data_IF_789192209172
#
_entry.id   IF_789192209172
#
_cell.length_a   1.000
_cell.length_b   1.000
_cell.length_c   1.000
_cell.angle_alpha   90.00
_cell.angle_beta   90.00
_cell.angle_gamma   90.00
#
_symmetry.space_group_name_H-M   'P 1'
#
loop_
_entity.id
_entity.type
_entity.pdbx_description
1 polymer ?
#
# COMPACT_ATOMS: atom_id res chain seq x y z
N UNK A 1 12.72 2.58 -25.00
CA UNK A 1 14.04 3.19 -23.68
C UNK A 1 13.62 2.38 -22.61
N UNK A 2 12.42 1.84 -22.24
CA UNK A 2 12.48 1.24 -20.92
C UNK A 2 13.04 -0.48 -21.04
N UNK A 3 13.33 -0.94 -22.31
CA UNK A 3 14.22 -1.96 -22.71
C UNK A 3 15.70 -2.05 -22.00
N UNK A 4 16.05 -1.09 -22.04
CA UNK A 4 17.77 -0.85 -21.53
C UNK A 4 17.78 -0.01 -20.04
N UNK A 5 16.49 0.35 -19.79
CA UNK A 5 16.36 1.27 -18.27
C UNK A 5 17.33 2.61 -18.04
N UNK A 6 16.79 3.82 -17.79
CA UNK A 6 16.68 4.72 -17.72
C UNK A 6 17.62 5.66 -16.95
N UNK A 7 19.09 5.53 -16.84
CA UNK A 7 19.56 5.76 -15.62
C UNK A 7 19.27 7.51 -14.93
N UNK A 8 19.76 7.13 -13.52
CA UNK A 8 20.07 8.64 -12.46
C UNK A 8 20.79 8.69 -11.53
N UNK A 9 21.73 9.45 -11.75
CA UNK A 9 22.58 9.96 -10.77
C UNK A 9 22.14 10.61 -9.56
N UNK A 10 22.14 10.24 -8.60
CA UNK A 10 21.61 10.52 -7.24
C UNK A 10 22.24 10.58 -5.66
N UNK A 11 22.24 11.40 -4.92
CA UNK A 11 22.44 10.96 -3.40
C UNK A 11 21.44 10.01 -3.11
N UNK A 12 21.51 8.82 -2.46
CA UNK A 12 20.84 8.19 -1.57
C UNK A 12 20.70 8.80 0.20
N UNK A 13 19.70 9.11 0.73
CA UNK A 13 19.85 9.38 1.84
C UNK A 13 19.66 8.35 2.80
N UNK A 14 18.57 7.72 2.57
CA UNK A 14 17.86 6.30 3.84
C UNK A 14 16.51 5.88 3.17
N UNK A 15 16.43 4.84 4.26
CA UNK A 15 15.41 4.22 4.01
C UNK A 15 14.93 4.16 5.42
N UNK A 16 13.28 4.01 5.28
CA UNK A 16 13.00 3.63 6.36
C UNK A 16 11.58 2.63 6.70
N UNK A 17 11.00 1.45 7.57
CA UNK A 17 9.81 0.72 7.33
C UNK A 17 8.48 2.20 7.83
N UNK A 18 7.75 2.36 7.02
CA UNK A 18 6.62 3.70 7.75
C UNK A 18 5.35 2.47 7.55
N UNK A 19 4.47 2.91 7.97
CA UNK A 19 2.83 2.10 7.97
C UNK A 19 2.43 2.63 6.71
N UNK A 20 1.30 1.72 6.20
CA UNK A 20 1.07 1.81 4.72
C UNK A 20 0.33 3.52 4.81
N UNK A 21 0.98 4.43 4.01
CA UNK A 21 0.94 5.51 3.79
C UNK A 21 -1.07 5.71 2.92
N UNK A 22 -1.78 6.65 3.71
CA UNK A 22 -3.19 6.98 3.04
C UNK A 22 -3.07 8.60 2.41
N UNK A 23 -2.10 9.02 2.79
CA UNK A 23 -2.14 10.66 2.14
C UNK A 23 -0.81 10.97 1.98
N UNK A 24 -0.99 12.21 0.76
CA UNK A 24 0.38 12.80 0.34
C UNK A 24 0.83 13.39 1.70
N UNK A 25 -0.10 13.98 2.84
CA UNK A 25 0.58 14.47 3.74
C UNK A 25 1.68 13.38 4.43
N UNK A 26 1.34 12.38 4.77
CA UNK A 26 1.87 11.28 5.55
C UNK A 26 2.98 10.68 4.68
N UNK A 27 3.15 11.03 3.33
CA UNK A 27 4.55 10.55 2.47
C UNK A 27 5.25 11.68 3.06
N UNK A 28 5.28 12.89 2.41
CA UNK A 28 5.66 13.90 2.53
C UNK A 28 6.38 13.99 4.27
N UNK A 29 5.96 13.47 5.40
CA UNK A 29 5.73 13.89 6.35
C UNK A 29 7.28 12.63 6.67
N UNK A 30 6.64 11.59 6.40
CA UNK A 30 7.76 10.44 6.04
C UNK A 30 9.23 10.53 5.55
N UNK A 31 8.95 11.02 3.97
CA UNK A 31 10.37 11.37 3.73
C UNK A 31 11.14 12.76 4.49
N UNK A 32 10.65 13.55 4.95
CA UNK A 32 10.92 14.38 5.79
C UNK A 32 12.16 14.23 6.92
N UNK A 33 10.64 13.05 8.18
CA UNK A 33 11.06 12.17 9.15
C UNK A 33 12.98 11.96 8.71
N UNK A 34 12.75 10.74 7.95
CA UNK A 34 14.03 10.34 6.79
C UNK A 34 14.92 11.01 7.43
N UNK A 35 14.70 12.27 6.58
CA UNK A 35 15.71 13.18 5.42
C UNK A 35 16.81 13.88 7.05
N UNK A 36 15.58 14.15 8.10
CA UNK A 36 16.56 14.79 9.02
C UNK A 36 16.73 14.31 10.15
N UNK A 37 16.01 12.59 10.40
CA UNK A 37 17.07 12.07 11.06
C UNK A 37 18.29 10.91 10.76
N UNK A 38 18.58 10.61 9.51
CA UNK A 38 19.68 10.71 8.83
C UNK A 38 20.66 11.70 8.93
N UNK A 39 19.99 13.24 8.48
CA UNK A 39 20.85 14.07 8.99
C UNK A 39 21.34 14.56 10.53
N UNK A 40 20.64 14.10 11.55
CA UNK A 40 20.95 14.36 13.04
C UNK A 40 21.73 13.42 13.08
N UNK A 41 21.81 11.90 12.69
CA UNK A 41 22.36 10.78 12.91
C UNK A 41 24.31 10.64 12.11
N UNK A 42 24.02 12.26 11.48
CA UNK A 42 25.68 12.59 10.87
C UNK A 42 25.91 11.33 9.58
N UNK A 43 25.00 10.64 9.23
CA UNK A 43 25.11 9.70 7.78
C UNK A 43 25.26 10.11 6.78
N UNK A 44 26.54 9.64 6.01
CA UNK A 44 26.75 10.41 4.83
C UNK A 44 25.35 9.85 3.39
N UNK A 45 25.33 10.91 2.71
CA UNK A 45 24.63 10.25 1.72
C UNK A 45 25.58 9.72 0.68
N UNK A 46 24.91 8.15 0.15
CA UNK A 46 25.92 7.46 -0.35
C UNK A 46 25.21 7.69 -2.35
N UNK A 47 26.46 8.17 -2.52
CA UNK A 47 26.70 8.31 -4.67
C UNK A 47 25.35 7.33 -4.94
N UNK A 48 24.37 7.32 -5.61
CA UNK A 48 24.06 6.09 -6.25
C UNK A 48 23.55 6.33 -7.72
N UNK A 49 23.42 5.26 -8.27
CA UNK A 49 22.72 5.03 -10.06
C UNK A 49 21.74 4.73 -9.72
N UNK A 50 20.12 5.34 -9.89
CA UNK A 50 19.25 4.49 -10.17
C UNK A 50 18.76 4.10 -11.77
N UNK A 51 18.45 3.21 -11.86
CA UNK A 51 17.74 2.50 -13.12
C UNK A 51 16.52 2.37 -12.79
N UNK A 52 15.72 3.02 -14.36
CA UNK A 52 14.57 2.56 -14.13
C UNK A 52 14.08 2.01 -15.33
N UNK A 53 13.71 0.96 -15.20
CA UNK A 53 12.77 -0.02 -16.61
C UNK A 53 11.52 -0.50 -16.34
N UNK A 54 11.21 -1.35 -17.26
CA UNK A 54 9.91 -2.15 -16.94
C UNK A 54 10.18 -3.41 -15.83
N UNK A 55 11.38 -3.72 -15.44
CA UNK A 55 11.93 -4.93 -15.09
C UNK A 55 11.74 -4.48 -13.12
N UNK A 56 11.94 -3.23 -13.14
CA UNK A 56 11.89 -2.34 -11.42
C UNK A 56 12.50 -1.03 -11.33
N UNK A 57 12.63 -0.51 -10.34
CA UNK A 57 13.81 0.43 -9.94
C UNK A 57 14.77 -0.57 -9.45
N UNK A 58 16.11 -0.09 -10.03
CA UNK A 58 17.41 -0.88 -9.28
C UNK A 58 18.28 0.11 -8.47
N UNK A 59 18.76 0.36 -7.60
CA UNK A 59 19.71 1.47 -6.98
C UNK A 59 21.17 0.61 -6.86
N UNK A 60 21.83 1.07 -7.70
CA UNK A 60 23.39 0.44 -7.33
C UNK A 60 24.28 1.85 -6.80
N UNK A 61 25.64 1.32 -5.86
CA UNK A 61 26.44 2.50 -5.03
C UNK A 61 27.30 2.31 -6.29
N UNK A 62 27.54 3.98 -6.55
CA UNK A 62 28.58 4.15 -7.93
C UNK A 62 29.79 4.27 -6.64
N UNK A 63 30.95 3.28 -6.97
CA UNK A 63 32.19 3.29 -6.16
C UNK A 63 32.93 4.17 -7.26
N UNK A 64 33.62 4.76 -7.00
CA UNK A 64 34.95 5.51 -7.55
C UNK A 64 36.34 4.12 -8.03
N UNK A 65 36.45 3.95 -8.99
CA UNK A 65 36.97 2.86 -9.60
C UNK A 65 38.50 3.19 -8.42
N UNK A 66 39.06 2.42 -7.43
CA UNK A 66 40.41 2.18 -7.14
C UNK A 66 40.82 0.84 -8.31
N UNK A 67 42.05 1.57 -8.95
CA UNK A 67 42.26 0.92 -9.80
C UNK A 67 43.33 -0.34 -9.16
N UNK A 68 42.52 -1.26 -9.03
CA UNK A 68 42.75 -2.64 -9.01
C UNK A 68 41.36 -3.72 -8.65
N UNK A 69 41.01 -3.92 -9.45
CA UNK A 69 40.28 -5.56 -9.16
C UNK A 69 39.11 -5.74 -10.18
N UNK A 70 39.12 -6.14 -11.16
CA UNK A 70 38.22 -6.06 -12.40
C UNK A 70 37.31 -7.03 -12.46
N UNK A 71 36.84 -7.57 -11.51
CA UNK A 71 35.60 -8.49 -10.92
C UNK A 71 34.59 -7.75 -10.79
N UNK A 72 33.50 -7.04 -11.97
CA UNK A 72 32.53 -6.08 -11.62
C UNK A 72 31.36 -7.18 -11.15
N UNK A 73 31.19 -7.74 -10.22
CA UNK A 73 30.16 -8.25 -9.68
C UNK A 73 29.00 -7.09 -9.34
N UNK A 74 28.14 -7.33 -10.10
CA UNK A 74 26.89 -6.14 -10.13
C UNK A 74 26.05 -6.33 -9.05
N UNK A 75 26.23 -7.51 -8.49
CA UNK A 75 25.26 -7.96 -7.36
C UNK A 75 25.90 -6.99 -5.72
N UNK A 76 27.19 -7.01 -5.92
CA UNK A 76 27.66 -6.58 -4.47
C UNK A 76 27.39 -5.43 -4.80
N UNK A 77 27.08 -4.80 -5.62
CA UNK A 77 26.90 -3.47 -5.38
C UNK A 77 25.70 -2.65 -5.50
N UNK A 78 24.62 -3.90 -5.86
CA UNK A 78 23.26 -3.14 -5.69
C UNK A 78 22.73 -3.28 -4.23
N UNK A 79 22.37 -2.05 -3.96
CA UNK A 79 21.81 -1.74 -2.92
C UNK A 79 20.33 -1.80 -2.53
N UNK A 80 19.54 -2.02 -3.71
CA UNK A 80 17.88 -2.38 -3.34
C UNK A 80 17.55 -2.52 -4.99
N UNK A 81 16.92 -3.86 -5.55
CA UNK A 81 16.14 -3.91 -6.59
C UNK A 81 14.24 -4.04 -6.36
N UNK A 82 13.74 -3.29 -6.21
CA UNK A 82 12.26 -3.16 -6.74
C UNK A 82 11.66 -3.49 -7.78
N UNK A 83 10.87 -4.56 -8.07
CA UNK A 83 10.14 -4.73 -9.22
C UNK A 83 9.10 -3.66 -9.33
N UNK A 84 8.51 -3.53 -10.59
CA UNK A 84 7.45 -2.19 -10.92
C UNK A 84 6.09 -2.31 -10.12
N UNK A 85 5.68 -3.40 -10.13
CA UNK A 85 4.47 -4.26 -9.26
C UNK A 85 4.75 -4.15 -8.01
N UNK A 86 5.87 -3.76 -7.51
CA UNK A 86 5.81 -3.29 -5.77
C UNK A 86 5.86 -1.97 -5.45
N UNK A 87 5.91 -1.02 -5.75
CA UNK A 87 6.32 0.24 -5.98
C UNK A 87 5.04 0.92 -6.03
N UNK A 88 4.70 1.20 -4.88
CA UNK A 88 3.48 1.47 -4.49
C UNK A 88 3.37 3.22 -5.14
N UNK A 89 4.32 4.07 -4.40
CA UNK A 89 3.83 5.19 -5.03
C UNK A 89 5.55 6.14 -5.53
N UNK A 90 5.51 6.93 -5.98
CA UNK A 90 6.31 7.89 -5.67
C UNK A 90 6.21 9.41 -6.07
N UNK A 91 7.08 10.19 -4.95
CA UNK A 91 6.85 11.57 -5.11
C UNK A 91 8.05 12.57 -4.62
N UNK A 92 7.96 13.73 -4.82
CA UNK A 92 8.92 14.57 -3.92
C UNK A 92 8.39 15.34 -2.96
N UNK A 93 9.50 15.98 -2.30
CA UNK A 93 9.03 17.00 -1.14
C UNK A 93 8.89 18.48 -1.80
N UNK A 94 7.31 19.08 -1.71
CA UNK A 94 6.87 20.23 -1.68
C UNK A 94 7.35 21.73 -1.39
N UNK A 95 8.70 21.43 -0.29
CA UNK A 95 9.49 22.49 -0.43
C UNK A 95 10.87 21.92 -0.76
N UNK A 96 11.92 20.96 -0.78
CA UNK A 96 12.74 21.07 -1.62
C UNK A 96 12.85 19.51 -2.97
N UNK A 97 11.98 20.34 -3.69
CA UNK A 97 11.99 19.38 -5.25
C UNK A 97 13.37 18.95 -5.76
N UNK A 98 14.01 18.74 -4.88
CA UNK A 98 15.84 18.49 -4.99
C UNK A 98 15.69 16.82 -4.42
N UNK A 99 14.68 16.55 -3.78
CA UNK A 99 14.57 15.42 -2.68
C UNK A 99 13.24 14.79 -3.32
N UNK A 100 13.37 13.59 -3.51
CA UNK A 100 12.25 12.95 -4.31
C UNK A 100 12.47 11.06 -3.48
N UNK A 101 11.21 10.09 -3.54
CA UNK A 101 11.17 9.30 -2.72
C UNK A 101 10.24 8.18 -3.85
N UNK A 102 10.47 7.22 -3.58
CA UNK A 102 9.50 5.91 -3.99
C UNK A 102 9.60 4.99 -2.26
N UNK A 103 8.49 4.21 -2.44
CA UNK A 103 7.93 3.68 -1.03
C UNK A 103 7.32 2.01 -2.01
N UNK A 104 8.27 1.45 -1.67
CA UNK A 104 8.12 -0.32 -2.18
C UNK A 104 7.80 -1.14 -0.90
N UNK A 105 6.49 -1.76 -1.32
CA UNK A 105 5.72 -3.10 -0.46
C UNK A 105 6.63 -4.37 -0.41
N UNK A 106 6.70 -4.35 0.41
CA UNK A 106 7.59 -6.13 1.11
C UNK A 106 6.85 -6.90 1.03
N UNK A 107 6.51 -7.92 0.30
CA UNK A 107 6.09 -9.33 -0.11
C UNK A 107 5.60 -9.98 0.87
N UNK A 108 6.92 -10.09 2.05
CA UNK A 108 6.50 -11.38 3.04
C UNK A 108 5.82 -10.66 4.45
N UNK A 109 5.92 -9.59 4.69
CA UNK A 109 5.39 -8.68 6.02
C UNK A 109 5.02 -7.52 5.74
N UNK A 110 3.72 -7.29 4.33
CA UNK A 110 2.91 -6.27 3.94
C UNK A 110 3.90 -4.89 4.50
N UNK A 111 5.20 -4.88 4.67
CA UNK A 111 5.70 -3.29 5.24
C UNK A 111 5.47 -2.80 3.68
N UNK A 112 5.82 -1.77 4.38
CA UNK A 112 6.09 -0.35 3.23
C UNK A 112 7.16 0.17 3.49
N UNK A 113 8.43 0.38 2.38
CA UNK A 113 9.66 0.75 2.71
C UNK A 113 9.99 2.14 2.13
N UNK A 114 10.22 3.32 2.62
CA UNK A 114 10.15 4.51 1.36
C UNK A 114 11.50 4.40 1.60
N UNK A 115 12.08 4.95 0.29
CA UNK A 115 13.43 5.02 -0.20
C UNK A 115 13.31 6.73 -0.51
N UNK A 116 13.81 7.73 0.69
CA UNK A 116 14.72 8.65 -0.03
C UNK A 116 16.38 9.31 -0.75
N UNK A 117 15.99 10.13 -1.63
CA UNK A 117 17.08 10.31 -2.39
C UNK A 117 17.31 12.03 -2.48
N UNK A 118 18.20 12.72 -3.03
CA UNK A 118 18.70 13.69 -2.94
C UNK A 118 19.65 14.18 -4.65
N UNK A 119 18.54 14.78 -5.34
CA UNK A 119 19.41 14.88 -6.91
C UNK A 119 19.80 16.33 -6.87
N UNK A 120 20.51 16.32 -7.95
CA UNK A 120 21.81 17.78 -7.83
C UNK A 120 21.16 19.00 -8.43
N UNK A 121 19.75 18.67 -9.60
CA UNK A 121 18.83 19.68 -10.30
C UNK A 121 17.58 19.24 -10.16
N UNK A 122 16.88 20.10 -9.91
CA UNK A 122 15.00 19.75 -9.59
C UNK A 122 14.99 19.16 -10.63
N UNK A 123 14.93 19.66 -11.62
CA UNK A 123 14.64 19.21 -12.87
C UNK A 123 14.75 17.32 -13.23
N UNK A 124 16.25 17.04 -12.86
CA UNK A 124 16.63 15.52 -12.37
C UNK A 124 15.80 15.05 -11.96
N UNK A 125 15.55 15.45 -10.76
CA UNK A 125 14.23 14.96 -9.28
C UNK A 125 12.75 14.61 -10.15
N UNK A 126 12.59 15.69 -10.65
CA UNK A 126 10.95 15.57 -11.21
C UNK A 126 11.04 14.25 -12.68
N UNK A 127 12.02 14.56 -13.25
CA UNK A 127 12.79 13.73 -14.66
C UNK A 127 12.01 12.08 -13.81
N UNK A 128 13.44 11.79 -12.61
CA UNK A 128 12.96 10.60 -12.08
C UNK A 128 11.52 10.50 -11.53
N UNK A 129 10.51 11.18 -11.18
CA UNK A 129 9.24 10.78 -10.51
C UNK A 129 8.75 10.39 -11.83
N UNK A 130 8.61 11.64 -12.42
CA UNK A 130 8.00 11.17 -14.25
C UNK A 130 8.25 10.25 -14.69
N UNK A 131 9.41 9.69 -14.95
CA UNK A 131 9.79 8.61 -15.47
C UNK A 131 9.31 7.10 -15.26
N UNK A 132 9.65 6.61 -13.44
CA UNK A 132 9.06 5.96 -12.65
C UNK A 132 7.54 5.80 -12.85
N UNK A 133 6.89 7.38 -12.50
CA UNK A 133 5.30 6.87 -13.09
C UNK A 133 4.66 6.55 -14.59
N UNK A 134 5.80 6.74 -15.58
CA UNK A 134 4.90 6.33 -16.70
C UNK A 134 5.66 4.76 -17.08
N UNK A 135 6.87 4.26 -16.33
CA UNK A 135 7.08 2.93 -15.45
C UNK A 135 5.83 1.92 -15.66
N UNK A 136 4.94 2.85 -14.48
CA UNK A 136 3.54 1.96 -13.85
C UNK A 136 3.05 1.41 -15.04
N UNK A 137 2.55 2.49 -16.34
CA UNK A 137 1.52 2.57 -17.06
C UNK A 137 2.49 1.64 -18.18
N UNK A 138 3.38 1.71 -18.45
CA UNK A 138 3.76 0.40 -19.65
C UNK A 138 4.11 -0.50 -18.92
N UNK A 139 3.93 -0.81 -17.68
CA UNK A 139 3.90 -2.05 -17.30
C UNK A 139 2.62 -2.61 -17.04
N UNK A 140 1.47 -1.79 -16.29
CA UNK A 140 0.67 -2.48 -16.79
C UNK A 140 -0.36 -2.56 -17.98
N UNK A 141 0.07 -1.92 -19.14
CA UNK A 141 -0.43 -2.35 -20.53
C UNK A 141 0.36 -3.57 -21.03
N UNK A 142 1.54 -3.24 -20.37
CA UNK A 142 2.16 -4.63 -21.39
C UNK A 142 2.04 -6.01 -20.57
N UNK A 143 1.53 -6.51 -19.33
CA UNK A 143 0.77 -7.24 -18.31
C UNK A 143 -0.69 -7.62 -19.05
N UNK A 144 -1.49 -6.58 -19.63
CA UNK A 144 -2.62 -6.50 -20.19
C UNK A 144 -2.06 -7.27 -21.63
N UNK A 145 -1.65 -6.54 -22.04
CA UNK A 145 -1.48 -7.67 -23.58
C UNK A 145 -1.01 -9.08 -23.61
N UNK A 146 0.10 -9.48 -22.55
CA UNK A 146 0.07 -10.49 -22.29
C UNK A 146 -0.30 -11.47 -21.46
N UNK A 147 -1.29 -11.31 -20.69
CA UNK A 147 -2.85 -11.80 -20.52
C UNK A 147 -3.86 -12.46 -21.50
N UNK A 148 -4.00 -10.99 -22.74
CA UNK A 148 -4.67 -11.17 -23.82
C UNK A 148 -4.52 -12.19 -24.63
N UNK A 149 -2.94 -12.15 -25.20
CA UNK A 149 -1.82 -13.19 -26.06
C UNK A 149 -2.02 -15.05 -25.59
N UNK A 150 -2.28 -14.79 -24.25
CA UNK A 150 -2.10 -15.79 -23.76
C UNK A 150 -3.01 -16.81 -23.31
N UNK A 151 -4.38 -15.91 -23.46
CA UNK A 151 -5.59 -16.73 -24.28
C UNK A 151 -6.08 -17.01 -25.61
N UNK A 152 -5.86 -16.51 -26.51
CA UNK A 152 -5.44 -16.80 -27.99
C UNK A 152 -4.85 -17.89 -28.41
N UNK A 153 -4.11 -18.65 -27.43
CA UNK A 153 -2.85 -19.34 -28.11
C UNK A 153 -2.91 -21.14 -28.07
N UNK A 154 -4.33 -21.40 -27.44
CA UNK A 154 -4.51 -22.75 -27.70
C UNK A 154 -5.77 -23.40 -27.73
N UNK A 155 -5.60 -23.51 -29.00
CA UNK A 155 -6.38 -24.86 -30.13
C UNK A 155 -5.79 -25.22 -31.30
N UNK A 156 -4.74 -25.68 -30.81
CA UNK A 156 -4.24 -27.35 -31.73
C UNK A 156 -3.97 -27.02 -33.28
N UNK A 157 -2.78 -27.02 -32.93
CA UNK A 157 -2.28 -27.45 -34.76
C UNK A 157 -1.90 -28.96 -34.21
N UNK A 158 -3.06 -30.22 -35.07
CA UNK A 158 -2.65 -30.93 -35.07
C UNK A 158 -2.72 -31.36 -36.55
N UNK A 159 -1.92 -31.82 -37.27
CA UNK A 159 -1.45 -32.73 -38.88
C UNK A 159 -2.48 -33.45 -39.11
N UNK A 160 -3.19 -34.06 -39.67
CA UNK A 160 -3.58 -35.14 -40.44
C UNK A 160 -3.44 -34.85 -42.35
N UNK A 161 -2.64 -35.17 -43.24
CA UNK A 161 -3.11 -35.80 -44.28
C UNK A 161 -3.82 -36.97 -44.35
N UNK A 162 -4.71 -36.78 -44.81
CA UNK A 162 -5.20 -37.90 -46.03
C UNK A 162 -6.10 -37.43 -46.60
N UNK A 163 -6.06 -37.91 -48.13
CA UNK A 163 -7.28 -37.57 -49.33
C UNK A 163 -8.42 -38.40 -49.27
N UNK A 164 -9.72 -37.46 -50.35
CA UNK A 164 -10.96 -38.17 -51.11
C UNK A 164 -11.52 -38.62 -50.31
N UNK A 165 -13.03 -38.54 -50.35
CA UNK A 165 -14.13 -38.73 -52.12
C UNK A 165 -15.64 -38.17 -51.78
N UNK A 166 -15.89 -36.91 -52.03
CA UNK A 166 -17.34 -37.12 -52.68
C UNK A 166 -18.98 -36.47 -52.03
N UNK A 167 -19.60 -35.71 -52.56
CA UNK A 167 -20.61 -35.20 -51.96
C UNK A 167 -21.94 -36.12 -51.79
N UNK A 168 -23.35 -35.86 -51.07
CA UNK A 168 -24.30 -36.01 -51.21
C UNK A 168 -25.40 -34.82 -49.98
N UNK A 169 -26.19 -33.67 -50.81
CA UNK A 169 -27.65 -33.88 -50.51
C UNK A 169 -27.76 -33.57 -49.09
N UNK A 170 -29.10 -32.70 -48.78
CA UNK A 170 -30.17 -32.82 -47.79
C UNK A 170 -30.49 -32.35 -45.86
N UNK A 171 -30.54 -31.50 -45.87
CA UNK A 171 -32.03 -30.33 -45.74
C UNK A 171 -32.34 -29.83 -44.53
N UNK A 172 -33.06 -29.10 -44.48
CA UNK A 172 -34.22 -28.36 -43.36
C UNK A 172 -34.01 -28.63 -41.72
N UNK A 173 -34.07 -27.50 -41.04
CA UNK A 173 -34.74 -27.64 -39.62
C UNK A 173 -33.97 -27.15 -38.59
N UNK A 174 -34.85 -25.82 -37.93
CA UNK A 174 -34.78 -25.16 -36.66
C UNK A 174 -35.62 -25.48 -35.62
N UNK A 175 -36.13 -25.62 -34.85
CA UNK A 175 -35.18 -24.97 -33.35
C UNK A 175 -35.69 -25.70 -31.70
N UNK A 176 -35.04 -25.59 -31.11
CA UNK A 176 -35.65 -26.50 -29.68
C UNK A 176 -34.87 -26.59 -28.75
N UNK A 177 -34.66 -25.65 -28.01
CA UNK A 177 -34.63 -25.91 -26.13
C UNK A 177 -34.41 -26.99 -25.59
N UNK A 178 -33.33 -27.22 -24.83
CA UNK A 178 -33.87 -26.95 -23.24
C UNK A 178 -32.17 -27.47 -22.27
N UNK A 179 -32.09 -27.02 -21.35
CA UNK A 179 -31.04 -27.17 -20.23
C UNK A 179 -31.32 -28.05 -19.38
N UNK A 180 -30.55 -29.24 -19.04
CA UNK A 180 -30.44 -29.31 -17.14
C UNK A 180 -29.10 -28.90 -16.60
N UNK A 181 -28.92 -28.47 -15.50
CA UNK A 181 -28.65 -28.54 -14.44
C UNK A 181 -27.34 -29.62 -13.92
N UNK A 182 -26.22 -29.53 -13.72
CA UNK A 182 -25.63 -30.53 -13.07
C UNK A 182 -24.28 -30.09 -12.75
N UNK A 183 -23.72 -29.81 -11.35
CA UNK A 183 -22.49 -29.77 -10.54
C UNK A 183 -21.66 -30.26 -10.86
N UNK A 184 -20.44 -29.54 -10.46
CA UNK A 184 -19.35 -29.64 -9.38
C UNK A 184 -18.53 -28.07 -9.31
N UNK A 185 -17.56 -28.17 -7.99
CA UNK A 185 -17.06 -27.26 -7.59
C UNK A 185 -15.31 -26.98 -8.75
N UNK A 186 -14.64 -25.87 -8.10
CA UNK A 186 -13.74 -25.72 -8.83
C UNK A 186 -13.47 -24.47 -7.95
N UNK A 187 -12.49 -24.20 -7.18
CA UNK A 187 -11.90 -22.60 -6.33
C UNK A 187 -11.33 -21.71 -7.36
N UNK A 188 -11.10 -20.90 -7.34
CA UNK A 188 -9.79 -19.89 -7.62
C UNK A 188 -10.04 -18.69 -7.67
N UNK A 189 -9.33 -17.72 -6.41
CA UNK A 189 -9.79 -17.01 -5.34
C UNK A 189 -9.36 -15.74 -6.47
N UNK A 190 -10.26 -14.98 -6.81
CA UNK A 190 -9.57 -13.77 -7.95
C UNK A 190 -9.57 -12.62 -6.66
N UNK A 191 -8.98 -11.51 -7.12
CA UNK A 191 -8.11 -10.58 -6.37
C UNK A 191 -8.25 -9.57 -7.35
N UNK A 192 -9.49 -9.04 -8.10
CA UNK A 192 -9.45 -7.98 -8.74
C UNK A 192 -9.20 -6.93 -7.82
N UNK A 193 -8.42 -5.59 -7.87
CA UNK A 193 -8.73 -4.50 -6.94
C UNK A 193 -8.16 -3.59 -8.03
N UNK A 194 -8.98 -3.26 -8.99
CA UNK A 194 -8.39 -2.17 -9.56
C UNK A 194 -7.93 -0.46 -9.00
N UNK A 195 -6.57 -0.31 -8.87
CA UNK A 195 -6.28 0.94 -8.23
C UNK A 195 -6.71 1.72 -9.36
N UNK A 196 -7.48 2.31 -9.58
CA UNK A 196 -7.54 4.08 -10.28
C UNK A 196 -6.82 4.31 -9.81
N UNK A 197 -5.99 4.72 -10.37
CA UNK A 197 -4.83 5.74 -10.88
C UNK A 197 -5.40 7.29 -11.45
N UNK A 198 -5.71 8.08 -10.84
CA UNK A 198 -6.60 9.33 -11.23
C UNK A 198 -5.32 10.38 -11.54
N UNK A 199 -4.49 10.88 -12.68
CA UNK A 199 -4.26 12.04 -12.84
C UNK A 199 -4.61 13.19 -13.18
N UNK A 200 -4.21 13.75 -11.65
CA UNK A 200 -5.51 14.97 -11.80
C UNK A 200 -4.16 16.20 -11.82
N UNK A 201 -4.58 17.01 -13.17
CA UNK A 201 -3.76 17.80 -14.15
C UNK A 201 -4.15 19.19 -13.13
N UNK A 202 -3.36 19.82 -12.82
CA UNK A 202 -3.14 20.92 -12.29
C UNK A 202 -2.88 22.47 -13.14
N UNK A 203 -3.54 23.13 -12.93
CA UNK A 203 -3.50 24.25 -13.38
C UNK A 203 -2.97 25.51 -12.56
N UNK A 204 -1.80 26.02 -12.96
CA UNK A 204 -0.95 27.28 -12.31
C UNK A 204 -1.93 28.59 -12.25
N UNK A 205 -2.49 28.86 -11.07
CA UNK A 205 -2.97 30.36 -10.78
C UNK A 205 -1.89 31.55 -9.88
N UNK A 206 -1.39 32.62 -10.40
CA UNK A 206 -0.45 32.98 -9.80
C UNK A 206 -1.04 34.43 -9.21
N UNK A 207 -1.04 35.27 -8.17
CA UNK A 207 -1.18 36.37 -7.73
C UNK A 207 -1.77 36.41 -6.52
N UNK A 208 -1.78 37.21 -5.29
CA UNK A 208 -1.42 38.13 -4.45
C UNK A 208 -1.76 39.05 -3.32
N UNK A 209 -1.14 39.67 -2.88
CA UNK A 209 -1.74 40.40 -1.26
C UNK A 209 -2.13 40.39 -0.62
N UNK A 210 -1.28 39.87 0.79
CA UNK A 210 -1.23 40.63 1.80
C UNK A 210 -2.32 41.11 2.82
N UNK A 211 -1.71 41.06 4.25
CA UNK A 211 -2.51 41.53 5.13
C UNK A 211 -3.59 41.29 6.21
N UNK A 212 -4.02 41.55 7.71
CA UNK A 212 -3.51 41.99 8.61
C UNK A 212 -3.77 41.35 9.85
N UNK A 213 -3.20 41.02 10.68
CA UNK A 213 -2.97 41.09 12.32
C UNK A 213 -3.90 42.54 12.85
N UNK A 214 -4.58 42.31 14.46
CA UNK A 214 -3.75 42.64 15.70
C UNK A 214 -4.14 42.33 16.49
N UNK A 215 -3.69 41.95 17.58
CA UNK A 215 -3.85 41.62 19.07
C UNK A 215 -4.86 42.15 19.90
N UNK A 216 -5.57 41.94 21.47
CA UNK A 216 -4.50 42.08 22.56
C UNK A 216 -5.34 41.70 23.73
N UNK A 217 -5.04 41.11 24.78
CA UNK A 217 -5.07 41.40 26.28
C UNK A 217 -6.33 41.05 26.99
N UNK A 218 -6.09 40.32 28.42
CA UNK A 218 -6.38 40.11 29.59
C UNK A 218 -6.91 39.08 30.35
N UNK A 219 -6.03 38.82 31.72
CA UNK A 219 -5.65 37.94 32.75
C UNK A 219 -6.25 38.43 33.97
N UNK A 220 -6.59 38.37 35.12
CA UNK A 220 -6.38 37.02 35.89
C UNK A 220 -7.31 36.14 36.71
N UNK A 221 -6.72 35.08 37.11
CA UNK A 221 -6.88 34.01 38.15
C UNK A 221 -8.05 33.72 39.06
N UNK A 222 -9.00 32.56 38.93
CA UNK A 222 -8.72 32.52 40.14
C UNK A 222 -8.93 30.17 40.30
N UNK A 223 -8.14 29.61 41.01
CA UNK A 223 -8.17 28.34 41.88
C UNK A 223 -8.23 27.33 40.87
N UNK A 224 -6.58 26.20 41.04
CA UNK A 224 -6.93 24.88 40.74
C UNK A 224 -8.10 23.45 41.68
N UNK A 225 -8.21 22.58 41.64
CA UNK A 225 -6.80 21.56 40.62
C UNK A 225 -7.68 20.10 39.85
N UNK A 226 -6.56 19.69 38.90
CA UNK A 226 -6.41 18.43 38.84
C UNK A 226 -5.77 18.14 37.45
N UNK A 227 -4.78 17.80 37.49
CA UNK A 227 -3.47 17.10 36.90
C UNK A 227 -3.48 16.96 34.87
N UNK A 228 -2.41 17.46 34.71
CA UNK A 228 -1.73 17.34 33.72
C UNK A 228 -0.30 16.11 34.23
N UNK A 229 0.56 15.95 32.95
CA UNK A 229 0.74 15.61 31.15
C UNK A 229 1.68 14.65 31.51
N UNK A 230 1.75 14.85 30.33
CA UNK A 230 2.73 14.01 29.39
C UNK A 230 3.86 12.85 29.82
N UNK A 231 4.23 12.20 28.73
CA UNK A 231 5.72 12.30 27.69
C UNK A 231 6.81 12.00 28.88
N UNK A 232 7.93 11.51 28.76
CA UNK A 232 9.03 11.14 27.57
C UNK A 232 9.90 9.63 28.39
N UNK A 233 9.93 8.90 27.45
CA UNK A 233 10.99 7.93 26.87
C UNK A 233 12.23 7.58 28.07
N UNK A 234 13.15 6.81 27.70
CA UNK A 234 14.22 6.52 27.59
C UNK A 234 14.51 4.95 27.34
N UNK A 235 15.38 4.52 26.76
CA UNK A 235 15.96 2.92 26.55
C UNK A 235 17.52 2.54 27.47
N UNK A 236 17.30 1.60 27.40
CA UNK A 236 19.26 0.51 27.73
C UNK A 236 18.97 -0.40 27.03
N UNK A 237 19.88 -1.10 26.70
CA UNK A 237 20.29 -2.29 26.15
C UNK A 237 20.65 -3.62 26.87
N UNK A 238 19.75 -4.52 26.45
CA UNK A 238 21.36 -6.17 26.79
C UNK A 238 21.76 -6.39 27.26
N UNK A 239 21.41 -8.06 28.14
CA UNK A 239 22.50 -9.03 28.56
C UNK A 239 21.98 -9.81 28.79
N UNK A 240 22.00 -10.94 27.62
CA UNK A 240 21.61 -12.54 27.42
C UNK A 240 22.50 -13.06 29.03
N UNK A 241 21.62 -13.81 29.42
CA UNK A 241 21.86 -15.17 29.57
C UNK A 241 20.78 -16.33 30.46
N UNK A 242 21.06 -17.37 30.30
CA UNK A 242 19.98 -18.97 30.23
C UNK A 242 20.15 -18.90 31.88
N UNK A 243 19.28 -19.62 32.91
CA UNK A 243 19.33 -20.44 33.62
C UNK A 243 18.21 -20.92 33.29
N UNK A 244 18.07 -22.57 33.22
CA UNK A 244 18.00 -23.82 33.54
C UNK A 244 16.95 -23.55 34.64
N UNK A 245 15.72 -24.25 34.08
CA UNK A 245 15.35 -25.85 34.33
C UNK A 245 14.24 -25.82 35.10
N UNK A 246 13.32 -26.63 34.83
CA UNK A 246 12.45 -28.19 35.40
C UNK A 246 11.88 -27.74 36.85
N UNK A 247 10.67 -27.77 37.51
CA UNK A 247 9.83 -29.11 36.69
C UNK A 247 8.46 -29.31 37.87
N UNK A 248 7.75 -29.43 37.54
CA UNK A 248 6.35 -29.77 37.91
C UNK A 248 6.82 -30.86 38.79
N UNK A 249 5.81 -31.30 39.81
CA UNK A 249 5.46 -32.73 40.38
C UNK A 249 6.45 -33.79 41.17
N UNK A 250 6.22 -33.16 42.63
CA UNK A 250 5.54 -34.63 43.44
C UNK A 250 5.09 -33.78 44.45
N UNK A 251 4.32 -34.67 45.20
CA UNK A 251 2.73 -34.82 46.02
C UNK A 251 3.51 -35.59 47.27
N UNK A 252 2.70 -35.83 48.40
CA UNK A 252 2.81 -35.65 49.71
C UNK A 252 2.94 -36.36 50.77
N UNK A 253 3.48 -36.25 51.34
CA UNK A 253 3.91 -36.71 53.22
C UNK A 253 4.04 -36.48 54.03
N UNK A 254 3.26 -35.72 54.49
CA UNK A 254 2.45 -35.41 56.17
C UNK A 254 3.62 -35.92 57.09
N UNK A 255 3.98 -35.70 58.35
CA UNK A 255 3.35 -34.42 59.39
C UNK A 255 3.68 -33.32 59.92
N UNK A 256 3.03 -32.64 60.15
CA UNK A 256 2.49 -31.20 61.65
C UNK A 256 3.64 -30.58 61.62
N UNK A 257 3.68 -29.57 61.00
CA UNK A 257 3.97 -28.05 62.09
C UNK A 257 2.73 -26.99 61.92
N UNK A 258 1.97 -27.37 62.98
CA UNK A 258 0.65 -25.88 62.78
C UNK A 258 1.24 -24.38 62.09
N UNK A 259 0.91 -24.24 60.89
CA UNK A 259 1.12 -23.05 60.20
C UNK A 259 -0.49 -22.24 60.61
N UNK A 260 -0.50 -22.03 62.04
CA UNK A 260 -1.60 -20.54 62.20
C UNK A 260 -1.98 -19.88 60.41
N UNK A 261 -2.85 -20.28 59.76
CA UNK A 261 -3.20 -19.17 58.79
C UNK A 261 -3.45 -18.04 59.33
N UNK A 262 -2.42 -17.01 59.46
CA UNK A 262 -2.56 -15.82 59.81
C UNK A 262 -3.62 -15.01 59.36
N UNK A 263 -4.30 -14.65 59.54
CA UNK A 263 -5.95 -13.95 58.98
C UNK A 263 -5.33 -12.72 57.35
N UNK A 264 -3.80 -12.46 57.70
CA UNK A 264 -3.61 -11.35 57.07
C UNK A 264 -3.04 -11.92 55.46
N UNK A 265 -2.69 -13.13 55.71
CA UNK A 265 -1.96 -14.08 54.28
C UNK A 265 -3.07 -14.38 53.53
N UNK A 266 -4.71 -15.06 54.12
CA UNK A 266 -5.58 -15.04 53.33
C UNK A 266 -6.30 -13.68 52.43
N UNK A 267 -6.32 -12.30 53.32
CA UNK A 267 -6.51 -11.68 52.54
C UNK A 267 -6.02 -10.83 52.09
N UNK A 268 -4.59 -11.16 51.78
CA UNK A 268 -4.22 -10.58 50.27
C UNK A 268 -4.12 -11.36 49.27
N UNK A 269 -4.38 -12.81 49.09
CA UNK A 269 -4.32 -13.53 48.78
C UNK A 269 -6.11 -13.46 47.82
N UNK A 270 -6.68 -13.06 48.20
CA UNK A 270 -8.30 -12.84 47.66
C UNK A 270 -7.95 -11.23 47.09
N UNK A 271 -7.38 -9.93 47.90
CA UNK A 271 -6.67 -9.25 47.12
C UNK A 271 -5.97 -8.89 45.54
N UNK A 272 -5.34 -10.01 45.36
CA UNK A 272 -4.73 -10.40 44.41
C UNK A 272 -5.54 -10.92 43.46
N UNK A 273 -6.68 -11.70 43.99
CA UNK A 273 -7.41 -12.37 43.03
C UNK A 273 -8.73 -11.34 42.59
N UNK A 274 -8.51 -10.45 43.54
CA UNK A 274 -10.06 -9.38 43.02
C UNK A 274 -9.17 -8.59 42.26
N UNK A 275 -8.19 -8.23 42.11
CA UNK A 275 -7.25 -6.88 41.16
C UNK A 275 -6.92 -7.65 40.05
N UNK A 276 -7.24 -8.93 39.88
CA UNK A 276 -6.88 -9.99 38.46
C UNK A 276 -7.77 -10.02 38.34
N UNK A 277 -9.03 -9.93 38.31
CA UNK A 277 -10.72 -10.00 37.99
C UNK A 277 -10.73 -8.62 37.37
N UNK A 278 -10.65 -7.74 37.83
CA UNK A 278 -10.63 -6.42 37.44
C UNK A 278 -10.17 -6.00 36.64
N UNK A 279 -8.49 -5.95 36.48
CA UNK A 279 -7.61 -6.60 34.73
C UNK A 279 -8.73 -7.28 34.23
N UNK A 280 -9.00 -8.70 34.18
CA UNK A 280 -9.54 -8.64 33.16
C UNK A 280 -11.09 -8.22 32.90
N UNK A 281 -11.25 -8.22 33.24
CA UNK A 281 -12.80 -7.17 32.91
C UNK A 281 -13.13 -6.06 32.09
N UNK A 282 -11.92 -4.71 32.65
CA UNK A 282 -11.23 -3.91 32.32
C UNK A 282 -10.72 -4.45 30.72
N UNK A 283 -9.70 -5.40 30.25
CA UNK A 283 -9.42 -5.87 29.29
C UNK A 283 -10.80 -6.51 27.98
N UNK A 284 -11.81 -7.13 28.60
CA UNK A 284 -12.38 -7.78 28.30
C UNK A 284 -13.75 -6.58 27.74
N UNK A 285 -13.92 -5.41 28.50
CA UNK A 285 -14.54 -4.01 27.78
C UNK A 285 -14.17 -3.62 27.34
N UNK A 286 -12.73 -3.15 27.03
CA UNK A 286 -11.74 -2.59 25.75
C UNK A 286 -11.99 -3.77 24.03
N UNK A 287 -11.70 -4.73 24.61
CA UNK A 287 -12.25 -5.57 23.45
C UNK A 287 -13.46 -5.81 22.60
N UNK A 288 -14.72 -5.31 23.42
CA UNK A 288 -15.49 -5.67 23.82
C UNK A 288 -15.64 -4.29 22.99
N UNK A 289 -15.31 -2.91 23.04
CA UNK A 289 -15.54 -1.17 22.87
C UNK A 289 -14.79 -1.52 21.47
N UNK A 290 -13.81 -2.17 21.13
CA UNK A 290 -13.17 -2.58 19.71
C UNK A 290 -14.32 -3.02 18.42
N UNK A 291 -14.06 -3.97 18.80
CA UNK A 291 -15.59 -4.80 17.81
C UNK A 291 -16.45 -3.99 17.73
N UNK A 292 -16.95 -3.46 18.82
CA UNK A 292 -18.41 -2.57 18.29
C UNK A 292 -18.00 -1.38 17.22
N UNK A 293 -16.61 -0.99 17.50
CA UNK A 293 -16.33 0.36 16.48
C UNK A 293 -15.81 -0.51 15.24
N UNK A 294 -15.65 -1.61 15.10
CA UNK A 294 -15.04 -2.08 13.93
C UNK A 294 -16.60 -2.66 13.33
N UNK A 295 -17.07 -3.16 13.77
CA UNK A 295 -19.34 -3.35 13.43
C UNK A 295 -19.58 -1.93 12.93
N UNK A 296 -20.04 -0.86 13.41
CA UNK A 296 -20.17 0.23 13.10
C UNK A 296 -19.38 0.92 12.03
N UNK A 297 -17.85 0.64 11.87
CA UNK A 297 -17.19 1.10 10.48
C UNK A 297 -17.55 0.33 9.46
N UNK A 298 -18.31 -0.83 9.51
CA UNK A 298 -18.23 -1.86 8.26
C UNK A 298 -19.77 -1.49 7.93
N UNK A 299 -20.43 -1.14 8.86
CA UNK A 299 -21.93 -0.63 9.02
C UNK A 299 -22.08 0.55 7.75
N UNK A 300 -21.18 1.71 8.30
CA UNK A 300 -21.29 2.60 7.44
C UNK A 300 -19.97 2.77 6.49
N UNK A 301 -19.19 2.05 6.37
CA UNK A 301 -18.82 1.42 4.86
C UNK A 301 -19.20 0.82 3.59
N UNK A 302 -20.19 0.31 4.28
CA UNK A 302 -21.19 -1.02 3.54
C UNK A 302 -22.47 0.05 3.22
N UNK A 303 -22.99 1.40 3.78
CA UNK A 303 -23.59 2.39 3.58
C UNK A 303 -23.12 2.55 2.45
N UNK A 304 -21.80 3.75 2.67
CA UNK A 304 -21.50 4.53 1.42
C UNK A 304 -21.50 3.30 0.19
N UNK A 305 -21.08 2.32 0.25
CA UNK A 305 -20.68 1.45 -0.83
C UNK A 305 -21.86 1.23 -1.83
N UNK A 306 -23.16 1.30 -1.07
CA UNK A 306 -24.75 1.07 -1.37
C UNK A 306 -24.83 3.04 -2.56
N UNK A 307 -24.73 3.78 -1.46
CA UNK A 307 -24.97 4.97 -1.93
C UNK A 307 -23.86 5.46 -3.33
N UNK A 308 -22.87 5.13 -3.33
CA UNK A 308 -21.88 5.13 -4.39
C UNK A 308 -22.47 4.10 -5.38
N UNK A 309 -22.69 2.94 -5.31
CA UNK A 309 -23.77 2.16 -6.60
C UNK A 309 -24.78 2.87 -6.84
N UNK A 310 -25.53 3.23 -6.45
CA UNK A 310 -26.91 4.19 -6.77
C UNK A 310 -26.72 5.05 -7.73
N UNK A 311 -25.34 5.80 -6.83
CA UNK A 311 -24.95 7.20 -8.11
C UNK A 311 -24.55 6.96 -9.19
N UNK A 312 -24.06 5.63 -9.17
CA UNK A 312 -23.50 5.15 -10.50
C UNK A 312 -24.50 4.57 -11.13
N UNK A 313 -25.21 3.87 -10.78
CA UNK A 313 -26.86 3.29 -11.64
C UNK A 313 -27.19 4.49 -12.57
N UNK A 314 -27.53 5.70 -11.50
CA UNK A 314 -28.31 6.64 -12.18
C UNK A 314 -27.54 7.67 -13.29
N UNK A 315 -26.61 7.63 -12.95
CA UNK A 315 -25.42 8.23 -14.00
C UNK A 315 -25.64 7.45 -15.40
N UNK A 316 -25.26 5.96 -14.81
CA UNK A 316 -25.31 5.21 -16.32
C UNK A 316 -26.98 5.58 -17.36
N UNK A 317 -27.89 5.34 -16.36
CA UNK A 317 -29.48 5.70 -17.11
C UNK A 317 -29.16 6.90 -17.66
N UNK A 318 -28.65 8.04 -16.88
CA UNK A 318 -29.05 9.41 -17.59
C UNK A 318 -28.09 9.33 -19.33
N UNK A 319 -26.68 9.03 -18.74
CA UNK A 319 -26.06 8.43 -20.23
C UNK A 319 -26.45 7.48 -21.09
N UNK A 320 -27.66 6.55 -21.13
CA UNK A 320 -28.04 6.06 -21.43
C UNK A 320 -29.07 7.15 -22.49
N UNK A 321 -29.67 8.07 -21.68
CA UNK A 321 -31.09 8.72 -22.33
C UNK A 321 -30.05 10.07 -22.93
N UNK A 322 -29.78 10.83 -22.86
CA UNK A 322 -28.69 11.25 -23.58
C UNK A 322 -28.02 10.87 -24.86
N UNK A 323 -27.69 9.51 -24.93
CA UNK A 323 -27.37 8.94 -26.12
C UNK A 323 -28.12 8.83 -27.01
N UNK A 324 -29.60 8.24 -26.58
CA UNK A 324 -30.82 8.08 -27.33
C UNK A 324 -31.10 9.21 -28.09
N UNK A 325 -31.16 10.66 -26.96
CA UNK A 325 -31.12 12.01 -27.55
C UNK A 325 -30.53 12.29 -29.06
N UNK A 326 -29.05 12.12 -28.49
CA UNK A 326 -28.33 12.32 -29.89
C UNK A 326 -28.19 11.41 -30.59
N UNK A 327 -28.55 9.83 -30.67
CA UNK A 327 -29.07 9.26 -31.92
C UNK A 327 -29.77 9.94 -32.76
N UNK A 328 -31.13 9.97 -31.73
CA UNK A 328 -32.36 10.71 -32.37
C UNK A 328 -32.34 12.00 -33.44
N UNK A 329 -31.60 13.15 -32.66
CA UNK A 329 -30.66 14.45 -33.14
C UNK A 329 -30.18 14.56 -34.91
N UNK A 330 -28.67 13.23 -34.61
CA UNK A 330 -28.11 12.65 -35.75
C UNK A 330 -29.01 12.16 -37.07
N UNK A 331 -30.39 11.49 -36.30
CA UNK A 331 -30.73 11.00 -37.25
C UNK A 331 -31.75 11.87 -38.37
N UNK A 332 -32.25 13.15 -37.77
CA UNK A 332 -32.57 14.18 -37.88
C UNK A 332 -32.36 15.21 -38.88
N UNK A 333 -31.02 15.76 -38.41
CA UNK A 333 -29.49 15.79 -39.10
C UNK A 333 -29.58 15.18 -40.12
N UNK A 334 -29.41 14.02 -40.75
CA UNK A 334 -28.79 12.95 -41.59
C UNK A 334 -30.29 12.93 -42.75
N UNK A 335 -31.23 13.41 -42.30
CA UNK A 335 -32.41 13.47 -43.04
C UNK A 335 -32.42 15.15 -43.80
N UNK A 336 -32.61 15.74 -42.99
CA UNK A 336 -31.94 17.61 -43.41
C UNK A 336 -30.88 17.44 -43.95
N UNK A 337 -29.86 17.24 -44.17
CA UNK A 337 -28.60 16.75 -44.95
C UNK A 337 -28.91 16.36 -46.56
N UNK A 338 -29.60 15.35 -46.51
CA UNK A 338 -30.59 14.61 -47.71
C UNK A 338 -31.08 15.34 -47.98
N UNK A 339 -31.86 16.46 -48.40
CA UNK A 339 -32.80 17.16 -49.10
C UNK A 339 -32.16 18.53 -49.00
#
# INVERSE_FOLDING_TARGET
AFQHGIHFQAKYIGSLDVPRPNSRVEIVAAMRRIRYEFKAKNIKKKKVSIIVSVDGVKVILRKKQKRKEWTWDESKMVVMHDPVYRIFYVSHDSQDLKIFSYIARDGANNSFRCNVFKSKKKSQAMRVVRTVGQAFEVCHKLSLQHALHNADGQADGASDKSAEEQPLEGDSGLPGQTLPLGSRCGDALGWGTAARAVPLNIPLCAGGQSCGEPQSKSQPELVDPLTCPFLCAQDAENCSLHLASSQQLLSPSSPCSSASITPLASQHCLQLLQQQLLQQQQQTQVAVAQVQLLKDQLAAETAARIEAQARVRQLLLTNRDLLQHVSLLVRQLTVLEAR
#
